data_IF_014658547118
#
_entry.id   IF_014658547118
#
_cell.length_a   1.000
_cell.length_b   1.000
_cell.length_c   1.000
_cell.angle_alpha   90.00
_cell.angle_beta   90.00
_cell.angle_gamma   90.00
#
_symmetry.space_group_name_H-M   'P 1'
#
loop_
_entity.id
_entity.type
_entity.pdbx_description
1 polymer ?
#
# COMPACT_ATOMS: atom_id res chain seq x y z
N UNK A 1 -32.15 -13.89 8.75
CA UNK A 1 -32.30 -12.66 7.67
C UNK A 1 -31.17 -11.23 7.96
N UNK A 2 -29.83 -11.40 6.74
CA UNK A 2 -28.78 -10.24 7.32
C UNK A 2 -30.02 -9.05 6.50
N UNK A 3 -29.85 -7.77 7.07
CA UNK A 3 -30.43 -6.86 6.87
C UNK A 3 -29.57 -6.65 6.05
N UNK A 4 -30.24 -5.68 4.44
CA UNK A 4 -29.55 -5.20 3.16
C UNK A 4 -28.95 -4.32 3.28
N UNK A 5 -27.37 -4.36 2.62
CA UNK A 5 -26.80 -3.00 2.74
C UNK A 5 -27.21 -2.02 2.35
N UNK A 6 -26.55 -1.04 3.12
CA UNK A 6 -27.29 0.57 3.08
C UNK A 6 -26.45 0.74 1.00
N UNK A 7 -27.15 1.62 0.52
CA UNK A 7 -26.95 1.94 -1.04
C UNK A 7 -25.44 2.52 -1.29
N UNK A 8 -25.13 3.16 0.22
CA UNK A 8 -23.95 3.77 -0.12
C UNK A 8 -22.95 2.80 0.65
N UNK A 9 -22.70 1.44 0.69
CA UNK A 9 -22.19 0.77 1.16
C UNK A 9 -21.28 -0.10 0.06
N UNK A 10 -19.95 0.34 -0.36
CA UNK A 10 -19.05 -0.47 -1.52
C UNK A 10 -18.50 -1.16 -1.24
N UNK A 11 -18.43 -1.77 0.09
CA UNK A 11 -17.31 -2.62 0.34
C UNK A 11 -17.74 -4.06 0.14
N UNK A 12 -16.68 -4.64 -0.75
CA UNK A 12 -16.19 -6.16 -1.26
C UNK A 12 -16.58 -6.90 -0.96
N UNK A 13 -17.37 -7.64 -1.01
CA UNK A 13 -17.76 -8.98 -0.12
C UNK A 13 -18.62 -10.07 -1.01
N UNK A 14 -17.75 -10.58 -1.88
CA UNK A 14 -18.25 -11.78 -2.91
C UNK A 14 -17.21 -13.29 -2.47
N UNK A 15 -18.20 -14.06 -2.35
CA UNK A 15 -18.26 -15.20 -1.56
C UNK A 15 -17.10 -16.16 -2.41
N UNK A 16 -16.09 -16.97 -1.73
CA UNK A 16 -15.48 -18.08 -3.06
C UNK A 16 -16.42 -18.39 -4.28
N UNK A 17 -17.44 -19.19 -3.87
CA UNK A 17 -18.50 -19.60 -4.93
C UNK A 17 -18.97 -18.42 -5.86
N UNK A 18 -19.28 -17.95 -5.64
CA UNK A 18 -19.87 -16.07 -6.41
C UNK A 18 -18.47 -16.06 -7.57
N UNK A 19 -17.44 -15.67 -6.81
CA UNK A 19 -15.88 -15.74 -7.51
C UNK A 19 -15.36 -16.22 -7.83
N UNK A 20 -16.11 -17.56 -8.55
CA UNK A 20 -14.92 -18.73 -9.25
C UNK A 20 -14.00 -18.21 -10.25
N UNK A 21 -14.33 -17.33 -11.05
CA UNK A 21 -13.99 -17.04 -12.04
C UNK A 21 -12.47 -15.97 -12.28
N UNK A 22 -13.02 -14.91 -10.67
CA UNK A 22 -11.43 -14.42 -9.96
C UNK A 22 -10.80 -15.31 -9.55
N UNK A 23 -11.26 -16.31 -8.50
CA UNK A 23 -10.13 -17.49 -8.42
C UNK A 23 -9.78 -18.14 -9.43
N UNK A 24 -10.23 -18.36 -10.63
CA UNK A 24 -9.44 -19.01 -11.73
C UNK A 24 -8.44 -17.99 -12.26
N UNK A 25 -8.30 -17.00 -11.73
CA UNK A 25 -6.98 -16.25 -12.38
C UNK A 25 -5.99 -15.71 -11.86
N UNK A 26 -6.10 -16.30 -11.06
CA UNK A 26 -4.77 -16.98 -10.15
C UNK A 26 -4.48 -17.99 -10.30
N UNK A 27 -3.09 -18.19 -9.97
CA UNK A 27 -2.08 -19.22 -10.42
C UNK A 27 -1.95 -19.93 -9.09
N UNK A 28 -1.33 -21.28 -9.03
CA UNK A 28 -1.27 -22.24 -7.56
C UNK A 28 0.35 -22.51 -7.91
N UNK A 29 0.75 -23.06 -6.43
CA UNK A 29 2.16 -22.93 -6.24
C UNK A 29 2.87 -24.01 -7.18
N UNK A 30 2.17 -24.79 -7.80
CA UNK A 30 2.67 -25.77 -9.07
C UNK A 30 3.12 -25.23 -10.63
N UNK A 31 2.10 -24.10 -10.52
CA UNK A 31 2.04 -23.17 -11.69
C UNK A 31 3.38 -22.21 -11.72
N UNK A 32 3.75 -22.25 -10.92
CA UNK A 32 5.21 -20.71 -10.57
C UNK A 32 6.04 -21.38 -11.05
N UNK A 33 7.18 -20.68 -12.05
CA UNK A 33 7.63 -20.95 -13.24
C UNK A 33 9.08 -19.70 -12.56
N UNK A 34 10.43 -20.37 -12.76
CA UNK A 34 11.51 -19.35 -12.06
C UNK A 34 11.92 -18.07 -13.42
N UNK A 35 11.03 -18.83 -14.53
CA UNK A 35 10.61 -17.33 -15.48
C UNK A 35 9.77 -16.58 -15.40
N UNK A 36 10.68 -14.95 -14.86
CA UNK A 36 9.73 -13.89 -13.87
C UNK A 36 8.42 -13.55 -15.18
N UNK A 37 8.49 -13.54 -16.64
CA UNK A 37 7.58 -13.47 -17.36
C UNK A 37 6.22 -14.31 -17.15
N UNK A 38 6.31 -15.22 -16.47
CA UNK A 38 5.05 -16.16 -16.55
C UNK A 38 4.40 -16.01 -14.84
N UNK A 39 5.15 -15.38 -13.73
CA UNK A 39 4.50 -15.02 -12.50
C UNK A 39 4.17 -13.65 -12.61
N UNK A 40 4.70 -12.42 -13.74
CA UNK A 40 4.47 -10.98 -13.24
C UNK A 40 2.99 -10.66 -13.52
N UNK A 41 2.33 -10.03 -12.88
CA UNK A 41 1.27 -9.67 -12.89
C UNK A 41 -0.01 -10.30 -12.24
N UNK A 42 0.77 -11.75 -11.20
CA UNK A 42 -0.37 -12.39 -10.91
C UNK A 42 -0.38 -12.78 -9.31
N UNK A 43 -1.49 -12.76 -8.81
CA UNK A 43 -1.77 -13.63 -7.60
C UNK A 43 -1.57 -15.18 -7.77
N UNK A 44 -0.44 -15.40 -7.02
CA UNK A 44 0.01 -16.73 -6.10
C UNK A 44 -0.97 -16.86 -5.12
N UNK A 45 -1.33 -18.65 -5.09
CA UNK A 45 -2.05 -19.15 -4.10
C UNK A 45 -1.26 -19.79 -3.42
N UNK A 46 -0.65 -19.85 -2.53
CA UNK A 46 0.27 -20.46 -1.68
C UNK A 46 0.52 -19.98 -0.37
N UNK A 47 1.42 -20.69 0.33
CA UNK A 47 2.09 -20.90 1.57
C UNK A 47 3.35 -19.39 1.17
N UNK A 48 3.46 -18.01 1.62
CA UNK A 48 4.55 -17.56 1.28
C UNK A 48 5.97 -17.92 1.34
N UNK A 49 6.65 -18.89 2.21
CA UNK A 49 7.48 -19.63 2.58
C UNK A 49 8.24 -20.30 1.57
N UNK A 50 7.40 -20.89 1.05
CA UNK A 50 7.23 -21.91 -0.11
C UNK A 50 7.13 -21.49 -1.61
N UNK A 51 6.63 -20.39 -1.69
CA UNK A 51 6.43 -19.38 -2.81
C UNK A 51 7.54 -18.90 -3.37
N UNK A 52 8.22 -17.96 -2.12
CA UNK A 52 9.42 -17.49 -2.32
C UNK A 52 10.54 -18.06 -2.94
N UNK A 53 10.64 -19.27 -2.17
CA UNK A 53 11.77 -20.05 -2.36
C UNK A 53 11.87 -20.24 -3.87
N UNK A 54 10.68 -20.23 -5.16
CA UNK A 54 10.82 -20.68 -5.91
C UNK A 54 10.99 -19.30 -7.28
N UNK A 55 11.13 -18.52 -6.20
CA UNK A 55 11.06 -16.80 -7.12
C UNK A 55 12.29 -16.44 -8.01
N UNK A 56 12.69 -16.13 -8.86
CA UNK A 56 14.34 -15.86 -9.53
C UNK A 56 14.76 -14.94 -8.32
N UNK A 57 16.02 -15.62 -8.15
CA UNK A 57 17.17 -14.34 -6.98
C UNK A 57 17.21 -12.81 -7.98
N UNK A 58 17.52 -11.86 -7.29
CA UNK A 58 17.92 -10.95 -7.78
C UNK A 58 16.86 -9.75 -9.24
N UNK A 59 15.29 -9.99 -8.55
CA UNK A 59 14.52 -10.11 -9.49
C UNK A 59 13.35 -8.47 -8.85
N UNK A 60 13.99 -8.42 -8.01
CA UNK A 60 12.72 -7.82 -7.50
C UNK A 60 12.63 -6.00 -7.34
N UNK A 61 12.43 -5.35 -7.84
CA UNK A 61 12.49 -4.21 -7.39
C UNK A 61 12.21 -3.07 -6.09
N UNK A 62 10.65 -3.10 -5.84
CA UNK A 62 10.12 -3.34 -4.25
C UNK A 62 9.60 -4.16 -3.79
N UNK A 63 9.90 -3.95 -2.23
CA UNK A 63 8.99 -5.01 -1.67
C UNK A 63 7.84 -4.51 -0.55
N UNK A 64 6.86 -4.69 -0.43
CA UNK A 64 5.66 -4.01 0.60
C UNK A 64 5.08 -5.31 1.26
N UNK A 65 5.44 -5.22 2.25
CA UNK A 65 5.06 -6.87 3.43
C UNK A 65 4.65 -6.05 4.26
N UNK A 66 3.39 -6.73 4.71
CA UNK A 66 2.35 -6.64 5.78
C UNK A 66 2.25 -7.72 6.56
N UNK A 67 3.29 -8.47 6.86
CA UNK A 67 3.03 -9.66 7.63
C UNK A 67 2.20 -9.90 9.33
N UNK A 68 2.02 -10.78 9.48
CA UNK A 68 0.50 -11.10 10.39
C UNK A 68 1.64 -10.53 11.25
N UNK A 69 0.85 -9.51 12.39
CA UNK A 69 1.64 -8.93 13.66
C UNK A 69 1.39 -9.79 14.88
N UNK A 70 2.34 -9.94 15.73
CA UNK A 70 2.02 -10.60 16.82
C UNK A 70 0.74 -10.93 17.44
N UNK A 71 -0.18 -11.49 16.65
CA UNK A 71 -1.49 -10.97 18.01
C UNK A 71 -2.34 -12.46 17.27
N UNK A 72 -2.90 -13.23 18.48
CA UNK A 72 -4.07 -14.24 18.19
C UNK A 72 -4.66 -13.22 17.30
N UNK A 73 -4.64 -13.75 16.27
CA UNK A 73 -6.16 -13.53 15.17
C UNK A 73 -6.17 -14.56 14.29
N UNK A 74 -7.45 -14.19 13.70
CA UNK A 74 -8.67 -15.33 12.90
C UNK A 74 -9.16 -14.74 11.90
N UNK A 75 -8.19 -15.33 10.58
CA UNK A 75 -8.17 -14.87 9.29
C UNK A 75 -9.21 -15.96 8.74
N UNK A 76 -10.46 -15.66 8.44
CA UNK A 76 -11.02 -16.85 8.10
C UNK A 76 -11.15 -17.99 8.74
N UNK A 77 -10.68 -19.04 8.12
CA UNK A 77 -10.46 -20.15 8.79
C UNK A 77 -8.88 -20.91 8.88
N UNK A 78 -8.44 -19.79 8.64
CA UNK A 78 -7.03 -19.95 9.59
C UNK A 78 -6.83 -18.84 11.04
N UNK A 79 -5.75 -19.21 11.37
CA UNK A 79 -5.27 -18.42 13.30
C UNK A 79 -4.25 -18.40 13.33
N UNK A 80 -3.59 -17.17 12.74
CA UNK A 80 -2.24 -16.96 13.40
C UNK A 80 -2.21 -16.48 14.88
N UNK A 81 -1.28 -17.54 15.52
CA UNK A 81 -1.45 -17.94 17.04
C UNK A 81 -0.28 -16.51 17.67
N UNK A 82 -0.72 -16.01 18.34
CA UNK A 82 0.60 -15.06 19.16
C UNK A 82 1.61 -15.79 19.65
N UNK A 83 2.51 -15.66 18.86
CA UNK A 83 4.27 -16.34 19.17
C UNK A 83 4.67 -15.37 20.75
N UNK A 84 5.74 -16.23 20.99
CA UNK A 84 6.91 -15.79 22.15
C UNK A 84 7.68 -14.51 21.44
N UNK A 85 8.30 -13.62 21.93
CA UNK A 85 9.12 -13.23 21.39
C UNK A 85 10.28 -13.67 20.65
N UNK A 86 11.07 -14.40 20.74
CA UNK A 86 12.11 -15.07 19.83
C UNK A 86 11.10 -16.33 19.22
N UNK A 87 10.29 -16.88 19.05
CA UNK A 87 9.73 -17.03 18.11
C UNK A 87 9.38 -16.59 16.97
N UNK A 88 8.64 -15.26 17.22
CA UNK A 88 8.18 -14.60 15.98
C UNK A 88 9.35 -14.03 15.51
N UNK A 89 10.53 -13.53 15.83
CA UNK A 89 11.64 -13.18 16.01
C UNK A 89 12.25 -14.13 14.69
N UNK A 90 12.53 -15.56 15.33
CA UNK A 90 12.99 -16.61 14.18
C UNK A 90 11.61 -16.51 12.81
N UNK A 91 10.43 -16.08 13.12
CA UNK A 91 9.54 -16.43 12.18
C UNK A 91 9.79 -15.19 11.30
N UNK A 92 10.49 -14.00 11.77
CA UNK A 92 10.43 -13.16 11.20
C UNK A 92 12.12 -13.33 10.41
N UNK A 93 12.78 -13.83 10.52
CA UNK A 93 13.90 -14.15 10.35
C UNK A 93 14.18 -14.91 9.24
N UNK A 94 13.26 -16.01 9.46
CA UNK A 94 12.79 -16.66 7.22
C UNK A 94 12.36 -16.43 6.71
N UNK A 95 11.28 -15.41 6.70
CA UNK A 95 10.68 -15.13 5.58
C UNK A 95 11.82 -13.75 4.99
N UNK A 96 12.20 -12.99 5.65
CA UNK A 96 13.13 -11.86 5.40
C UNK A 96 14.82 -12.09 4.85
N UNK A 97 14.90 -13.82 5.29
CA UNK A 97 15.92 -14.07 4.43
C UNK A 97 16.20 -14.58 3.17
N UNK A 98 14.64 -15.27 2.91
CA UNK A 98 14.24 -15.75 1.73
C UNK A 98 14.23 -13.96 0.87
N UNK A 99 13.36 -13.11 1.49
CA UNK A 99 13.43 -11.98 0.75
C UNK A 99 14.28 -11.27 0.24
N UNK A 100 15.55 -11.45 1.41
CA UNK A 100 16.90 -10.51 0.82
C UNK A 100 17.67 -11.38 -0.21
N UNK A 101 17.01 -12.51 -1.13
CA UNK A 101 17.89 -12.93 -1.93
C UNK A 101 17.02 -12.50 -3.07
N UNK A 102 15.56 -12.01 -3.58
CA UNK A 102 14.92 -11.51 -4.16
C UNK A 102 15.21 -10.45 -4.65
N UNK A 103 15.65 -9.18 -3.50
CA UNK A 103 15.75 -7.95 -3.81
C UNK A 103 16.46 -7.78 -4.68
N UNK A 104 17.03 -6.23 -5.95
CA UNK A 104 18.11 -6.14 -7.05
C UNK A 104 18.62 -5.41 -5.92
N UNK A 105 19.57 -5.46 -6.66
CA UNK A 105 20.81 -4.36 -5.27
C UNK A 105 20.94 -3.29 -5.28
N UNK A 106 19.95 -2.43 -6.19
CA UNK A 106 19.22 -0.97 -5.72
C UNK A 106 17.91 -1.01 -5.54
N UNK A 107 17.47 -2.23 -5.45
CA UNK A 107 16.11 -2.14 -4.47
C UNK A 107 15.56 -2.28 -3.34
N UNK A 108 14.57 -1.99 -2.91
CA UNK A 108 14.07 -1.46 -2.06
C UNK A 108 12.73 -2.27 -1.13
N UNK A 109 12.49 -1.82 0.25
CA UNK A 109 11.69 -2.70 1.14
C UNK A 109 11.20 -2.04 2.26
N UNK A 110 10.03 -2.19 2.26
CA UNK A 110 8.86 -1.63 3.14
C UNK A 110 8.16 -2.64 3.99
N UNK A 111 8.06 -2.32 5.60
CA UNK A 111 7.66 -3.83 6.51
C UNK A 111 6.62 -2.96 7.50
N UNK A 112 5.47 -2.96 7.04
CA UNK A 112 4.44 -2.46 7.91
C UNK A 112 4.30 -3.73 9.18
N UNK A 113 4.02 -2.65 10.82
CA UNK A 113 3.81 -3.80 12.22
C UNK A 113 3.30 -3.23 12.86
N UNK A 114 2.96 -3.46 13.70
CA UNK A 114 2.48 -2.43 15.02
C UNK A 114 3.30 -1.98 16.13
N UNK A 115 3.35 -1.57 17.19
CA UNK A 115 4.14 -0.89 17.89
C UNK A 115 5.03 -1.72 18.86
N UNK A 116 4.23 -2.81 18.24
CA UNK A 116 4.83 -3.92 20.10
C UNK A 116 5.99 -5.08 18.66
N UNK A 117 5.81 -5.00 17.46
CA UNK A 117 6.48 -6.10 16.49
C UNK A 117 7.63 -5.32 15.82
N UNK A 118 7.49 -3.72 15.70
CA UNK A 118 8.00 -2.95 15.31
C UNK A 118 9.89 -3.08 16.26
N UNK A 119 9.55 -3.44 17.29
CA UNK A 119 11.14 -3.67 18.19
C UNK A 119 11.73 -4.75 17.45
N UNK A 120 11.04 -5.54 16.88
CA UNK A 120 11.71 -6.80 16.34
C UNK A 120 11.93 -6.80 14.84
N UNK A 121 10.87 -6.31 14.25
CA UNK A 121 11.23 -6.28 12.98
C UNK A 121 12.41 -4.91 12.72
N UNK A 122 12.30 -4.11 12.91
CA UNK A 122 13.39 -2.96 12.71
C UNK A 122 15.00 -3.45 13.16
N UNK A 123 14.95 -4.54 14.25
CA UNK A 123 15.93 -4.94 14.54
C UNK A 123 16.50 -6.04 13.45
N UNK A 124 15.44 -6.80 13.14
CA UNK A 124 16.03 -8.11 12.51
C UNK A 124 16.30 -7.70 10.88
N UNK A 125 15.48 -6.62 10.69
CA UNK A 125 15.75 -5.95 9.24
C UNK A 125 16.99 -5.53 9.26
N UNK A 126 18.14 -4.77 9.73
CA UNK A 126 19.00 -4.42 9.83
C UNK A 126 20.31 -5.70 9.70
N UNK A 127 19.75 -6.72 10.51
CA UNK A 127 20.87 -7.56 9.78
C UNK A 127 20.70 -8.00 8.19
N UNK A 128 19.73 -7.80 7.54
CA UNK A 128 19.63 -8.15 6.14
C UNK A 128 19.47 -6.69 5.03
N UNK A 129 19.46 -5.57 5.67
CA UNK A 129 19.48 -4.21 5.20
C UNK A 129 19.68 -3.01 5.45
N UNK A 130 19.99 -2.11 4.51
CA UNK A 130 20.06 -0.69 5.03
C UNK A 130 19.25 -0.10 5.32
N UNK A 131 19.01 -0.47 7.18
CA UNK A 131 17.69 0.57 7.47
C UNK A 131 17.82 1.88 7.05
N UNK A 132 16.47 2.41 6.47
CA UNK A 132 16.64 4.24 5.70
C UNK A 132 15.87 4.71 7.31
N UNK A 133 14.88 4.57 6.96
CA UNK A 133 13.79 5.18 8.01
C UNK A 133 12.50 4.35 8.91
N UNK A 134 11.83 4.98 10.13
CA UNK A 134 10.62 4.52 10.83
C UNK A 134 10.01 5.66 10.28
N UNK A 135 8.53 4.53 9.39
CA UNK A 135 7.55 5.57 9.00
C UNK A 135 6.68 5.46 10.27
N UNK A 136 5.87 6.60 11.32
CA UNK A 136 4.65 6.26 12.02
C UNK A 136 3.66 6.34 10.88
N UNK A 137 2.34 5.55 10.99
CA UNK A 137 1.51 6.13 10.51
C UNK A 137 -0.06 6.20 11.04
N UNK A 138 -0.37 7.49 11.15
CA UNK A 138 -1.77 7.76 12.28
C UNK A 138 -2.34 6.95 11.92
N UNK A 139 -3.01 6.10 12.66
CA UNK A 139 -4.82 5.22 12.54
C UNK A 139 -5.81 5.38 13.16
N UNK A 140 -6.21 6.29 12.92
CA UNK A 140 -7.45 6.77 13.75
C UNK A 140 -8.16 6.19 14.54
N UNK A 141 -8.57 4.27 13.68
CA UNK A 141 -9.45 3.40 14.32
C UNK A 141 -8.64 3.01 15.46
N UNK A 142 -9.49 2.87 16.55
CA UNK A 142 -9.11 1.89 17.85
C UNK A 142 -10.17 2.05 19.12
N UNK A 143 -10.51 1.17 19.70
CA UNK A 143 -11.32 1.17 20.70
C UNK A 143 -10.66 2.13 21.49
N UNK A 144 -11.28 2.74 22.54
CA UNK A 144 -10.73 3.27 23.51
C UNK A 144 -9.91 2.81 24.51
N UNK A 145 -9.06 2.84 25.76
CA UNK A 145 -8.45 1.87 26.24
C UNK A 145 -8.71 2.54 27.43
N UNK A 146 -8.78 1.61 28.69
CA UNK A 146 -8.98 2.22 30.27
C UNK A 146 -8.16 2.16 31.19
N UNK A 147 -7.57 1.46 31.00
CA UNK A 147 -6.06 1.17 31.74
C UNK A 147 -5.23 1.70 31.05
N UNK A 148 -4.45 1.85 29.78
CA UNK A 148 -3.29 2.56 29.00
C UNK A 148 -3.95 3.73 27.81
N UNK A 149 -2.99 4.19 27.32
CA UNK A 149 -3.58 4.72 26.03
C UNK A 149 -3.94 4.08 24.99
N UNK A 150 -4.54 5.01 23.81
CA UNK A 150 -5.21 4.22 22.82
C UNK A 150 -3.86 3.86 21.52
N UNK A 151 -3.87 2.79 21.64
CA UNK A 151 -3.51 2.59 19.79
C UNK A 151 -3.79 3.38 18.75
N UNK A 152 -3.41 4.14 18.39
CA UNK A 152 -3.31 5.35 17.55
C UNK A 152 -2.63 5.23 16.22
N UNK A 153 -1.43 4.13 16.11
CA UNK A 153 -0.23 3.91 15.47
C UNK A 153 -0.16 2.76 14.72
N UNK A 154 0.64 2.46 13.79
CA UNK A 154 1.31 1.81 12.93
C UNK A 154 2.50 2.53 12.14
N UNK A 155 3.66 1.49 12.10
CA UNK A 155 4.73 1.54 11.88
C UNK A 155 5.12 0.83 10.61
N UNK A 156 5.86 1.73 9.41
CA UNK A 156 6.28 1.25 8.63
C UNK A 156 7.61 0.96 8.56
N UNK A 157 8.52 0.16 8.60
CA UNK A 157 10.32 0.56 8.05
C UNK A 157 10.61 0.39 6.86
N UNK A 158 11.31 1.02 6.51
CA UNK A 158 12.06 1.35 5.12
C UNK A 158 13.85 1.41 5.00
N UNK A 159 13.55 0.14 4.55
CA UNK A 159 15.14 -0.27 3.74
C UNK A 159 15.51 -0.62 2.88
N UNK A 160 16.63 -0.75 2.21
CA UNK A 160 16.92 -0.64 0.77
C UNK A 160 18.58 -1.70 0.96
N UNK A 161 18.29 -2.75 -0.04
CA UNK A 161 19.50 -3.45 -0.52
C UNK A 161 21.14 -3.03 0.05
N UNK A 162 20.77 -1.85 -0.96
CA UNK A 162 22.62 -1.21 -0.72
C UNK A 162 22.21 0.52 -0.55
N UNK A 163 23.36 1.46 -0.69
CA UNK A 163 23.36 2.74 -0.68
C UNK A 163 23.00 3.17 -1.96
N UNK A 164 22.55 2.75 -2.98
CA UNK A 164 22.00 3.16 -4.30
C UNK A 164 20.92 2.59 -4.88
N UNK A 165 20.29 3.12 -4.46
CA UNK A 165 18.40 3.00 -4.36
C UNK A 165 17.71 4.19 -5.27
N UNK A 166 16.50 3.58 -6.03
CA UNK A 166 15.24 4.32 -6.19
C UNK A 166 14.73 5.33 -5.33
N UNK A 167 14.60 6.71 -5.52
CA UNK A 167 13.63 7.61 -4.19
C UNK A 167 13.31 8.78 -4.93
N UNK A 168 11.99 8.71 -5.24
CA UNK A 168 11.30 9.55 -6.28
C UNK A 168 10.62 10.59 -5.39
N UNK A 169 11.32 11.89 -4.61
CA UNK A 169 10.59 12.41 -3.78
C UNK A 169 9.96 13.47 -4.50
N UNK A 170 9.89 13.73 -5.95
CA UNK A 170 8.83 14.69 -6.51
C UNK A 170 7.44 14.03 -6.10
N UNK A 171 7.70 12.86 -6.68
CA UNK A 171 6.63 12.02 -7.05
C UNK A 171 5.67 11.84 -5.62
N UNK A 172 6.16 11.96 -4.26
CA UNK A 172 5.22 11.93 -3.43
C UNK A 172 4.91 13.15 -2.90
N UNK A 173 5.64 14.13 -2.64
CA UNK A 173 4.58 15.41 -2.17
C UNK A 173 3.30 15.53 -1.87
N UNK A 174 3.10 15.96 -0.76
CA UNK A 174 2.25 16.40 -0.38
C UNK A 174 1.19 18.32 -0.37
N UNK A 175 0.12 18.11 -1.17
CA UNK A 175 -0.17 19.45 -1.31
C UNK A 175 -1.01 19.64 0.17
N UNK A 176 -0.82 20.72 0.67
CA UNK A 176 -1.02 21.49 1.78
C UNK A 176 -1.63 22.87 1.67
N UNK A 177 -2.70 22.83 2.62
CA UNK A 177 -3.14 24.53 2.80
C UNK A 177 -2.38 25.12 3.27
N UNK A 178 -2.20 26.49 3.02
CA UNK A 178 -1.28 27.26 3.02
C UNK A 178 -1.72 28.03 4.47
N UNK A 179 -1.40 28.19 5.52
CA UNK A 179 -1.95 28.83 6.77
C UNK A 179 -1.15 30.43 7.01
N UNK A 180 0.15 30.50 6.81
CA UNK A 180 0.83 32.05 6.93
C UNK A 180 1.47 32.28 6.01
N UNK A 181 0.45 32.35 4.73
CA UNK A 181 1.14 32.97 3.27
C UNK A 181 2.60 34.42 3.27
N UNK A 182 3.41 33.35 2.97
CA UNK A 182 4.68 34.51 3.41
C UNK A 182 4.83 35.02 1.69
N UNK A 183 5.30 36.56 1.70
CA UNK A 183 5.64 36.80 0.14
C UNK A 183 6.83 37.68 0.27
N UNK A 184 7.26 37.65 -1.04
CA UNK A 184 8.52 38.12 -0.97
C UNK A 184 8.53 39.41 -2.08
N UNK A 185 8.71 40.58 -2.34
CA UNK A 185 8.21 41.45 -3.17
C UNK A 185 7.11 41.29 -3.63
N UNK A 186 6.18 40.97 -2.85
CA UNK A 186 4.35 41.24 -3.26
C UNK A 186 4.38 39.80 -3.66
N UNK A 187 5.10 38.81 -4.31
CA UNK A 187 4.74 37.56 -4.53
C UNK A 187 5.09 36.57 -3.65
N UNK A 188 4.11 35.34 -4.23
CA UNK A 188 4.37 34.16 -3.03
C UNK A 188 5.69 33.71 -3.28
N UNK A 189 6.11 33.10 -2.14
CA UNK A 189 7.42 32.37 -2.43
C UNK A 189 7.48 31.29 -3.11
N UNK A 190 6.71 30.28 -2.16
CA UNK A 190 6.80 28.86 -2.54
C UNK A 190 5.15 27.95 -2.09
N UNK A 191 4.70 29.10 -2.82
CA UNK A 191 3.17 28.70 -2.80
C UNK A 191 2.07 29.07 -3.84
N UNK A 192 1.07 28.16 -4.70
CA UNK A 192 0.03 28.90 -5.05
C UNK A 192 -1.13 29.10 -4.86
N UNK A 193 -1.27 30.90 -5.51
CA UNK A 193 -2.55 31.04 -5.01
C UNK A 193 -3.70 30.65 -6.14
N UNK A 194 -4.80 29.80 -5.73
CA UNK A 194 -5.75 29.51 -6.12
C UNK A 194 -7.37 29.60 -5.73
N UNK A 195 -8.22 30.19 -6.84
CA UNK A 195 -9.84 30.37 -6.39
C UNK A 195 -10.00 29.63 -5.24
N UNK A 196 -9.72 28.11 -4.73
CA UNK A 196 -9.59 27.60 -3.67
C UNK A 196 -8.91 27.83 -2.46
N UNK A 197 -8.19 28.93 -2.46
CA UNK A 197 -7.25 29.19 -0.91
C UNK A 197 -5.51 28.42 -1.39
N UNK A 198 -4.76 29.08 -0.64
CA UNK A 198 -3.37 29.09 -0.96
C UNK A 198 -2.94 27.72 -1.18
N UNK A 199 -2.11 26.98 -1.49
CA UNK A 199 -1.52 25.70 -1.73
C UNK A 199 -0.04 25.74 -1.87
N UNK A 200 0.80 24.84 -1.20
CA UNK A 200 2.01 24.36 -1.44
C UNK A 200 2.32 22.77 -1.64
N UNK A 201 3.45 22.61 -2.36
CA UNK A 201 3.37 21.14 -2.30
C UNK A 201 4.64 20.77 -1.47
N UNK A 202 4.86 20.39 -0.24
CA UNK A 202 5.32 20.14 0.73
C UNK A 202 6.53 18.51 0.81
N UNK A 203 7.49 18.26 0.64
CA UNK A 203 8.18 17.28 1.42
C UNK A 203 7.53 16.12 2.35
N UNK A 204 7.22 15.18 2.16
CA UNK A 204 6.29 14.12 2.99
C UNK A 204 7.64 13.95 4.14
N UNK A 205 6.64 14.03 5.77
CA UNK A 205 7.64 13.59 6.54
C UNK A 205 7.75 12.50 6.84
N UNK A 206 8.24 11.62 7.84
CA UNK A 206 7.85 9.70 8.07
C UNK A 206 6.67 10.04 9.07
N UNK A 207 6.53 11.15 9.52
CA UNK A 207 4.86 10.84 10.25
C UNK A 207 3.85 11.36 9.58
N UNK A 208 2.67 10.13 9.37
CA UNK A 208 1.88 10.31 8.14
C UNK A 208 0.62 10.35 9.04
N UNK A 209 -0.46 11.60 8.98
CA UNK A 209 -1.40 11.71 9.87
C UNK A 209 -2.63 12.24 8.86
N UNK A 210 -2.12 11.68 7.37
CA UNK A 210 -3.12 12.37 6.16
C UNK A 210 -3.68 10.94 5.16
N UNK A 211 -3.45 10.04 6.34
CA UNK A 211 -4.09 8.99 5.62
C UNK A 211 -5.07 7.55 6.40
N UNK A 212 -6.07 8.03 5.75
CA UNK A 212 -7.84 7.35 6.67
C UNK A 212 -6.91 5.50 6.06
N UNK A 213 -7.99 4.84 6.95
CA UNK A 213 -8.02 3.43 6.86
C UNK A 213 -9.39 2.93 5.78
N UNK A 214 -9.49 2.14 4.86
CA UNK A 214 -10.35 2.22 4.09
C UNK A 214 -11.71 1.48 5.05
N UNK A 215 -12.97 2.38 4.61
CA UNK A 215 -14.24 1.92 5.14
C UNK A 215 -15.18 1.84 3.89
N UNK A 216 -16.32 1.24 5.09
CA UNK A 216 -17.50 0.79 4.08
C UNK A 216 -17.84 1.49 2.90
N UNK A 217 -18.03 3.08 2.99
CA UNK A 217 -18.02 4.08 1.72
C UNK A 217 -17.11 4.18 0.34
N UNK A 218 -16.07 3.30 0.56
CA UNK A 218 -14.85 3.94 0.13
C UNK A 218 -14.92 2.38 -1.26
N UNK A 219 -14.78 2.86 -2.51
CA UNK A 219 -14.69 1.39 -2.99
C UNK A 219 -13.60 0.80 -3.03
N UNK A 220 -12.52 1.20 -2.75
CA UNK A 220 -11.40 0.12 -2.33
C UNK A 220 -11.85 -1.09 -1.18
N UNK A 221 -12.89 -0.59 -0.12
CA UNK A 221 -12.88 -1.33 0.77
C UNK A 221 -13.37 -2.82 0.80
N UNK A 222 -12.91 -3.54 1.29
CA UNK A 222 -13.30 -5.05 0.93
C UNK A 222 -13.76 -5.63 2.48
N UNK A 223 -13.96 -6.98 2.86
CA UNK A 223 -14.37 -7.45 4.03
C UNK A 223 -13.17 -7.76 4.96
N UNK A 224 -11.83 -7.96 3.99
CA UNK A 224 -10.68 -7.95 4.80
C UNK A 224 -10.51 -7.85 6.27
N UNK A 225 -10.24 -7.86 7.18
CA UNK A 225 -10.28 -7.30 8.00
C UNK A 225 -9.00 -6.27 8.69
N UNK A 226 -8.41 -6.26 7.87
CA UNK A 226 -7.25 -5.33 8.24
C UNK A 226 -6.38 -5.03 7.09
N UNK A 227 -7.16 -4.38 6.17
CA UNK A 227 -7.08 -3.89 4.70
C UNK A 227 -6.02 -2.54 4.73
N UNK A 228 -5.12 -2.43 3.80
CA UNK A 228 -4.26 -0.90 3.99
C UNK A 228 -4.86 -0.35 2.84
N UNK A 229 -5.20 0.94 3.02
CA UNK A 229 -5.36 2.04 2.01
C UNK A 229 -4.41 2.13 0.73
N UNK A 230 -5.16 2.46 0.06
CA UNK A 230 -4.91 2.57 -1.59
C UNK A 230 -3.62 3.95 -1.43
N UNK A 231 -4.03 4.48 -0.86
CA UNK A 231 -3.09 6.32 -1.04
C UNK A 231 -1.67 5.89 0.28
N UNK A 232 -2.04 4.96 0.66
CA UNK A 232 -0.42 4.59 1.45
C UNK A 232 0.48 4.15 0.64
N UNK A 233 -0.01 3.05 0.03
CA UNK A 233 0.91 1.74 -0.90
C UNK A 233 0.83 2.87 -2.02
N UNK A 234 0.47 3.76 -2.57
CA UNK A 234 0.80 4.69 -3.31
C UNK A 234 1.89 5.72 -3.01
N UNK A 235 1.45 5.69 -1.83
CA UNK A 235 3.34 6.87 -1.46
C UNK A 235 4.40 5.98 -0.94
N UNK A 236 4.25 4.65 -0.93
CA UNK A 236 5.40 3.68 -0.75
C UNK A 236 5.82 3.15 -2.39
N UNK A 237 5.28 2.57 -3.21
CA UNK A 237 5.39 2.48 -4.32
C UNK A 237 5.96 3.61 -5.20
N UNK A 238 5.17 4.56 -5.62
CA UNK A 238 5.83 5.94 -6.26
C UNK A 238 7.00 6.52 -5.37
N UNK A 239 7.58 6.21 -4.22
CA UNK A 239 8.48 6.95 -3.71
C UNK A 239 9.80 5.94 -4.35
N UNK A 240 9.89 4.52 -4.48
CA UNK A 240 10.88 3.56 -4.73
C UNK A 240 11.11 2.87 -5.50
N UNK A 241 9.72 2.98 -6.64
CA UNK A 241 9.75 2.26 -7.96
C UNK A 241 9.34 3.78 -9.09
N UNK A 242 9.93 3.00 -10.38
CA UNK A 242 9.63 3.12 -11.29
C UNK A 242 8.69 2.93 -12.46
N UNK A 243 7.54 3.09 -13.39
CA UNK A 243 6.65 2.43 -14.03
C UNK A 243 8.15 1.49 -14.77
N UNK A 244 6.76 0.18 -15.00
CA UNK A 244 7.94 -1.43 -15.33
C UNK A 244 8.10 -1.99 -14.07
N UNK A 245 8.32 -1.04 -13.09
CA UNK A 245 9.70 -1.95 -12.15
C UNK A 245 8.54 -3.36 -11.33
N UNK A 246 9.19 -4.25 -10.60
CA UNK A 246 8.37 -5.43 -9.86
C UNK A 246 8.18 -5.49 -8.78
N UNK A 247 7.12 -5.54 -8.15
CA UNK A 247 6.53 -4.89 -6.95
C UNK A 247 6.07 -6.50 -6.29
N UNK A 248 6.53 -7.26 -5.00
CA UNK A 248 6.33 -8.23 -4.24
C UNK A 248 5.60 -7.74 -2.89
N UNK A 249 4.41 -8.61 -2.60
CA UNK A 249 4.17 -8.44 -1.78
C UNK A 249 3.55 -10.23 -1.42
N UNK A 250 4.43 -10.19 -0.22
CA UNK A 250 4.22 -11.93 0.02
C UNK A 250 3.11 -12.18 1.08
N UNK A 251 2.62 -11.24 1.72
CA UNK A 251 1.26 -11.34 2.47
C UNK A 251 0.30 -10.09 1.63
N UNK A 252 -0.10 -10.39 0.84
CA UNK A 252 -1.03 -10.01 -0.34
C UNK A 252 -2.15 -9.12 0.55
N UNK A 253 -2.95 -10.22 0.97
CA UNK A 253 -4.39 -10.22 1.81
C UNK A 253 -5.09 -9.76 0.47
N UNK A 254 -6.24 -8.43 0.70
CA UNK A 254 -6.82 -8.37 -0.11
C UNK A 254 -6.23 -7.95 -1.75
N UNK A 255 -5.01 -7.07 -1.54
CA UNK A 255 -4.50 -7.07 -2.67
C UNK A 255 -4.09 -5.65 -3.07
N UNK A 256 -3.52 -4.69 -1.94
CA UNK A 256 -3.49 -3.17 -2.06
C UNK A 256 -2.74 -3.37 -2.86
N UNK A 257 -1.26 -4.07 -2.23
CA UNK A 257 -0.58 -3.71 -3.63
C UNK A 257 -0.13 -3.84 -5.05
N UNK A 258 -1.21 -4.79 -5.46
CA UNK A 258 -1.03 -5.22 -6.62
C UNK A 258 -2.22 -4.33 -7.16
N UNK A 259 -2.93 -4.09 -6.40
CA UNK A 259 -3.85 -3.32 -6.97
C UNK A 259 -3.28 -1.79 -7.07
N UNK A 260 -2.63 -0.83 -6.41
CA UNK A 260 -1.48 0.02 -6.48
C UNK A 260 -0.97 -0.08 -7.49
N UNK A 261 -0.04 -0.97 -7.98
CA UNK A 261 1.20 -0.92 -8.52
C UNK A 261 0.59 -1.47 -10.00
N UNK A 262 -0.46 -2.06 -10.40
CA UNK A 262 -1.53 -2.22 -11.92
C UNK A 262 -2.24 -0.30 -12.04
N UNK A 263 -2.84 0.06 -11.19
CA UNK A 263 -3.07 1.35 -11.44
C UNK A 263 -1.79 2.70 -12.00
N UNK A 264 -0.56 2.44 -11.05
CA UNK A 264 0.10 3.38 -11.13
C UNK A 264 1.16 2.68 -12.52
N UNK A 265 1.08 1.77 -13.37
CA UNK A 265 2.04 1.45 -14.10
C UNK A 265 3.26 0.00 -13.62
N UNK A 266 3.11 -0.01 -12.62
CA UNK A 266 4.44 -0.95 -11.95
C UNK A 266 3.86 -2.70 -12.69
N UNK A 267 4.79 -3.53 -12.83
CA UNK A 267 4.53 -5.11 -12.48
C UNK A 267 4.14 -5.22 -10.87
N UNK A 268 3.33 -6.37 -10.69
CA UNK A 268 3.19 -6.81 -9.48
C UNK A 268 3.25 -8.16 -9.09
N UNK A 269 3.81 -9.03 -8.35
CA UNK A 269 3.50 -10.38 -7.71
C UNK A 269 2.72 -10.65 -6.72
N UNK A 270 1.88 -11.03 -6.39
CA UNK A 270 1.15 -11.19 -4.63
C UNK A 270 1.24 -12.59 -4.30
N UNK A 271 1.35 -12.40 -2.80
CA UNK A 271 1.53 -14.17 -2.43
C UNK A 271 0.81 -13.94 -1.65
N UNK A 272 -0.63 -15.14 -1.64
CA UNK A 272 -1.54 -14.83 -0.43
C UNK A 272 -2.42 -16.86 -0.04
N UNK A 273 -2.66 -16.85 0.70
CA UNK A 273 -2.76 -18.83 1.17
C UNK A 273 -4.59 -18.79 1.00
N UNK A 274 -4.85 -17.36 1.53
CA UNK A 274 -6.66 -17.49 1.32
C UNK A 274 -7.18 -17.29 0.22
N UNK A 275 -7.89 -18.70 -0.01
CA UNK A 275 -8.74 -18.08 -1.52
C UNK A 275 -9.25 -16.90 -1.79
N UNK A 276 -10.29 -16.88 -0.35
CA UNK A 276 -11.18 -15.46 -0.37
C UNK A 276 -10.43 -14.26 -0.30
N UNK A 277 -9.09 -14.11 0.04
CA UNK A 277 -8.89 -12.89 -0.27
C UNK A 277 -8.31 -12.52 -1.76
N UNK A 278 -7.65 -14.03 -2.15
CA UNK A 278 -7.53 -14.06 -3.42
C UNK A 278 -8.56 -14.00 -4.35
N UNK A 279 -10.11 -13.64 -4.25
CA UNK A 279 -11.27 -13.68 -4.94
C UNK A 279 -11.66 -12.08 -4.65
N UNK A 280 -11.01 -11.57 -3.64
CA UNK A 280 -11.56 -10.05 -3.57
C UNK A 280 -9.85 -9.44 -4.38
N UNK A 281 -8.70 -9.99 -4.07
CA UNK A 281 -7.94 -8.88 -4.66
C UNK A 281 -8.27 -9.03 -6.38
N UNK A 282 -8.41 -10.27 -6.89
CA UNK A 282 -8.60 -10.19 -8.15
C UNK A 282 -9.85 -9.47 -8.89
N UNK A 283 -10.70 -9.14 -7.81
CA UNK A 283 -12.06 -8.59 -8.18
C UNK A 283 -11.61 -6.68 -8.20
N UNK A 284 -10.57 -6.66 -7.42
CA UNK A 284 -9.71 -5.41 -7.16
C UNK A 284 -9.29 -4.72 -8.33
N UNK A 285 -8.30 -5.72 -8.41
CA UNK A 285 -7.62 -5.78 -10.28
C UNK A 285 -8.49 -5.88 -11.22
N UNK A 286 -9.40 -6.09 -11.25
CA UNK A 286 -10.55 -6.12 -12.06
C UNK A 286 -11.17 -4.67 -12.92
N UNK A 287 -11.86 -4.06 -11.28
CA UNK A 287 -11.55 -2.37 -10.91
C UNK A 287 -11.09 -1.53 -11.80
N UNK A 288 -9.26 -2.22 -11.34
CA UNK A 288 -8.56 -1.04 -11.57
C UNK A 288 -7.79 -1.30 -13.15
N UNK A 289 -8.65 -1.82 -14.07
CA UNK A 289 -8.44 -1.71 -15.42
C UNK A 289 -9.41 -0.52 -15.77
N UNK A 290 -10.63 -0.48 -14.96
CA UNK A 290 -11.45 0.45 -15.57
C UNK A 290 -11.33 1.99 -14.94
N UNK A 291 -10.90 2.14 -13.17
CA UNK A 291 -10.58 3.02 -12.36
C UNK A 291 -9.67 2.97 -11.74
N UNK A 292 -8.57 3.88 -12.61
CA UNK A 292 -7.21 4.04 -11.75
C UNK A 292 -7.13 5.45 -10.70
N UNK A 293 -8.07 5.63 -10.11
CA UNK A 293 -8.17 6.41 -9.18
C UNK A 293 -7.52 6.06 -8.12
N UNK A 294 -7.04 7.01 -7.18
CA UNK A 294 -6.84 6.55 -6.15
C UNK A 294 -7.10 7.75 -5.12
N UNK A 295 -7.75 7.56 -4.11
CA UNK A 295 -8.14 8.59 -3.39
C UNK A 295 -7.24 9.30 -2.60
N UNK A 296 -7.03 11.17 -2.73
CA UNK A 296 -6.09 11.72 -2.09
C UNK A 296 -5.03 11.52 -3.15
N UNK A 297 -4.59 11.25 -4.06
CA UNK A 297 -3.69 11.40 -5.50
C UNK A 297 -4.18 11.98 -6.40
N UNK A 298 -4.34 13.05 -6.55
CA UNK A 298 -4.48 13.82 -7.89
C UNK A 298 -3.83 14.84 -8.43
N UNK A 299 -3.72 14.66 -10.06
CA UNK A 299 -2.79 15.63 -10.65
C UNK A 299 -1.14 15.04 -10.43
N UNK A 300 -0.79 13.90 -9.90
CA UNK A 300 0.76 13.76 -9.02
C UNK A 300 0.95 14.28 -8.22
N UNK A 301 -0.19 14.57 -7.26
CA UNK A 301 0.41 15.27 -5.65
C UNK A 301 -0.53 14.56 -4.87
N UNK A 302 -0.20 14.02 -3.86
CA UNK A 302 -1.24 13.59 -2.60
C UNK A 302 -1.71 15.22 -1.47
N UNK A 303 -2.72 14.73 -1.15
CA UNK A 303 -3.60 15.81 -0.67
C UNK A 303 -3.72 15.40 0.56
N UNK A 304 -3.88 16.44 1.67
CA UNK A 304 -4.20 16.69 3.36
C UNK A 304 -5.52 15.55 3.26
N UNK A 305 -5.90 15.32 4.39
CA UNK A 305 -7.29 14.99 4.84
C UNK A 305 -7.99 16.15 4.98
N UNK A 306 -9.57 15.36 4.07
CA UNK A 306 -10.48 16.87 4.35
C UNK A 306 -10.79 17.61 3.19
N UNK A 307 -9.43 17.50 1.91
CA UNK A 307 -9.15 18.52 0.90
C UNK A 307 -10.65 18.08 -0.28
N UNK A 308 -11.55 16.84 -0.61
CA UNK A 308 -11.81 16.55 -1.19
C UNK A 308 -12.71 17.51 -2.03
N UNK A 309 -12.91 18.77 -1.47
CA UNK A 309 -13.57 19.58 -2.54
C UNK A 309 -12.72 20.61 -2.91
N UNK A 310 -11.59 20.77 -2.76
CA UNK A 310 -10.63 21.24 -3.30
C UNK A 310 -10.09 20.65 -4.46
N UNK A 311 -9.76 19.24 -4.45
CA UNK A 311 -9.58 18.40 -5.02
C UNK A 311 -10.20 18.17 -6.22
N UNK A 312 -11.85 18.36 -6.08
CA UNK A 312 -13.07 17.80 -7.19
C UNK A 312 -13.42 19.55 -8.00
N UNK A 313 -12.82 20.57 -7.61
CA UNK A 313 -13.06 21.73 -8.40
C UNK A 313 -11.48 21.97 -8.98
N UNK A 314 -10.34 21.39 -9.11
CA UNK A 314 -8.99 21.47 -9.73
C UNK A 314 -9.35 20.41 -10.99
N UNK A 315 -9.93 19.92 -10.86
CA UNK A 315 -9.88 18.40 -11.84
C UNK A 315 -11.13 19.28 -12.99
N UNK A 316 -12.25 19.52 -12.79
CA UNK A 316 -13.27 20.46 -13.62
C UNK A 316 -12.91 21.72 -14.26
N UNK A 317 -11.95 22.44 -13.49
CA UNK A 317 -11.17 23.43 -14.45
C UNK A 317 -9.91 23.31 -15.48
N UNK A 318 -9.47 21.76 -15.00
CA UNK A 318 -7.97 21.17 -16.19
C UNK A 318 -8.87 21.18 -17.47
N UNK A 319 -10.40 20.38 -17.23
CA UNK A 319 -10.91 19.65 -18.07
C UNK A 319 -11.37 20.86 -18.91
N UNK A 320 -11.94 21.67 -18.76
CA UNK A 320 -12.26 22.96 -19.59
C UNK A 320 -10.77 23.81 -20.39
N UNK A 321 -9.96 24.23 -19.66
CA UNK A 321 -8.82 24.02 -20.29
C UNK A 321 -8.26 23.67 -21.23
N UNK A 322 -8.58 22.46 -21.01
CA UNK A 322 -7.99 21.67 -22.12
C UNK A 322 -8.91 21.24 -23.42
N UNK A 323 -10.49 21.26 -23.07
CA UNK A 323 -11.82 21.20 -24.12
C UNK A 323 -11.02 22.91 -25.34
N UNK A 324 -10.75 23.82 -24.28
CA UNK A 324 -10.50 25.15 -25.06
C UNK A 324 -9.29 25.17 -25.90
N UNK A 325 -8.27 24.20 -25.09
CA UNK A 325 -7.20 24.23 -26.39
C UNK A 325 -7.30 23.31 -26.97
N UNK A 326 -8.18 22.40 -27.03
CA UNK A 326 -8.30 21.19 -28.47
C UNK A 326 -9.37 21.61 -29.43
N UNK A 327 -9.68 22.87 -29.33
CA UNK A 327 -10.67 23.71 -30.05
C UNK A 327 -10.01 24.84 -31.13
N UNK A 328 -9.05 25.09 -30.56
CA UNK A 328 -8.11 26.04 -31.48
C UNK A 328 -6.95 25.39 -32.05
#
# INVERSE_FOLDING_TARGET
>A
MTKPKSPRNKTINLSIEDGRNYLARCISIDQVQTDLSQIINKTIIGDTFEVLSLLPPNSIDLIVADPPYNLTKTFHNTTFAKKSAPDYEAYTRKWLSCIATLLKDDGSIYVCCDWKTSLIIGRVLSDYFFVRNRITWQREKGRGATANWKNGMEDIWFATKSNKYTFNLDAVKTRKKVIAPYRVDGVPKDWDETCQGNFRNTCPSNFWDDITIPFWSMAENTAHPTQKSEKLFSKIILASSNPGDVILDPFLGSGTTSVVSKKLNRNYIGIEQNAQYCVWAEKRLETADIDKSIQGYVDGVFWERNSLSAQSSISKKDRAVNEQNTKR
#
